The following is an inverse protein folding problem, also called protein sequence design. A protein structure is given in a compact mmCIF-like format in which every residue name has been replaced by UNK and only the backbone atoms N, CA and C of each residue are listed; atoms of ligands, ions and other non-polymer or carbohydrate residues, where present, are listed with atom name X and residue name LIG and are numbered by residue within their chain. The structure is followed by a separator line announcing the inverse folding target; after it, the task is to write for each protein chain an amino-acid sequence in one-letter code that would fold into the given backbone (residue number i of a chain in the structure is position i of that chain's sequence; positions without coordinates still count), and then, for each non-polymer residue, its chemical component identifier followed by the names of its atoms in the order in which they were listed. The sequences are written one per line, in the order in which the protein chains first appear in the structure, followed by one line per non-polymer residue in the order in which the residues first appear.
data_IF_707857497296
#
_entry.id   IF_707857497296
#
_cell.length_a   1.000
_cell.length_b   1.000
_cell.length_c   1.000
_cell.angle_alpha   90.00
_cell.angle_beta   90.00
_cell.angle_gamma   90.00
#
_symmetry.space_group_name_H-M   'P 1'
#
loop_
_entity.id
_entity.type
_entity.pdbx_description
1 polymer ?
#
# COMPACT_ATOMS: atom_id res chain seq x y z
N UNK A 1 16.24 -16.49 -25.22
CA UNK A 1 15.49 -15.53 -24.81
C UNK A 1 16.17 -14.63 -23.88
N UNK A 2 16.72 -13.81 -24.12
CA UNK A 2 17.45 -13.09 -22.75
C UNK A 2 16.48 -12.08 -21.52
N UNK A 3 16.22 -12.46 -20.23
CA UNK A 3 15.67 -11.60 -19.82
C UNK A 3 16.00 -10.67 -19.06
N UNK A 4 16.11 -9.68 -19.48
CA UNK A 4 16.88 -8.10 -18.72
C UNK A 4 15.62 -7.27 -17.97
N UNK A 5 16.01 -7.22 -16.66
CA UNK A 5 15.57 -6.09 -15.65
C UNK A 5 15.58 -4.85 -16.51
N UNK A 6 15.00 -4.11 -16.46
CA UNK A 6 15.10 -2.48 -16.70
C UNK A 6 14.30 -1.65 -15.61
N UNK A 7 14.74 -0.92 -15.38
CA UNK A 7 14.61 0.33 -14.15
C UNK A 7 13.03 0.52 -14.96
N UNK A 8 12.32 0.56 -14.16
CA UNK A 8 10.76 1.04 -14.46
C UNK A 8 10.52 2.47 -14.43
N UNK A 9 9.94 2.68 -15.47
CA UNK A 9 9.50 3.88 -16.29
C UNK A 9 9.09 5.00 -15.18
N UNK A 10 8.22 4.47 -14.58
CA UNK A 10 7.39 5.33 -12.79
C UNK A 10 7.83 5.49 -12.26
N UNK A 11 9.18 5.04 -11.61
CA UNK A 11 9.85 4.87 -10.35
C UNK A 11 10.76 5.78 -10.55
N UNK A 12 11.15 6.40 -11.97
CA UNK A 12 12.23 7.70 -12.18
C UNK A 12 11.08 8.84 -12.28
N UNK A 13 9.94 9.00 -12.08
CA UNK A 13 9.27 10.22 -12.28
C UNK A 13 8.87 10.80 -10.78
N UNK A 14 9.03 12.14 -10.51
CA UNK A 14 8.24 13.24 -9.50
C UNK A 14 6.99 12.30 -9.37
N UNK A 15 6.24 12.44 -8.17
CA UNK A 15 4.88 11.63 -7.70
C UNK A 15 4.04 12.65 -8.01
N UNK A 16 4.12 13.82 -8.06
CA UNK A 16 3.44 14.90 -8.92
C UNK A 16 3.78 15.06 -10.40
N UNK A 17 4.44 14.12 -11.17
CA UNK A 17 4.45 14.04 -12.78
C UNK A 17 2.98 13.82 -12.76
N UNK A 18 2.21 14.40 -14.36
CA UNK A 18 1.11 14.22 -14.80
C UNK A 18 0.81 12.39 -15.07
N UNK A 19 1.87 12.33 -15.56
CA UNK A 19 1.88 10.34 -15.82
C UNK A 19 2.13 9.30 -14.65
N UNK A 20 2.69 10.34 -13.76
CA UNK A 20 2.27 9.04 -12.48
C UNK A 20 1.20 9.34 -11.82
N UNK A 21 0.26 10.40 -11.70
CA UNK A 21 -0.82 10.51 -11.16
C UNK A 21 -1.76 9.73 -12.10
N UNK A 22 -1.54 9.50 -12.97
CA UNK A 22 -2.30 8.90 -14.27
C UNK A 22 -2.04 7.49 -13.94
N UNK A 23 -1.00 7.15 -13.87
CA UNK A 23 -1.29 5.49 -13.70
C UNK A 23 -1.81 5.20 -12.26
N UNK A 24 -1.83 5.92 -11.25
CA UNK A 24 -2.28 5.90 -10.11
C UNK A 24 -3.61 5.78 -10.19
N UNK A 25 -4.68 6.79 -11.71
CA UNK A 25 -5.79 6.99 -11.42
C UNK A 25 -6.17 5.57 -12.21
N UNK A 26 -5.53 4.60 -13.09
CA UNK A 26 -5.91 3.80 -13.65
C UNK A 26 -5.71 2.52 -12.99
N UNK A 27 -4.48 2.57 -12.36
CA UNK A 27 -4.49 1.26 -10.99
C UNK A 27 -5.76 1.29 -10.34
N UNK A 28 -6.11 2.41 -9.90
CA UNK A 28 -7.24 2.58 -8.72
C UNK A 28 -8.44 1.73 -9.71
N UNK A 29 -8.54 2.06 -11.06
CA UNK A 29 -9.47 1.30 -11.92
C UNK A 29 -9.51 -0.20 -12.04
N UNK A 30 -8.42 -0.15 -12.65
CA UNK A 30 -7.81 -1.63 -12.42
C UNK A 30 -9.00 -2.85 -11.26
N UNK A 31 -7.73 -2.47 -9.87
CA UNK A 31 -7.95 -3.10 -8.71
C UNK A 31 -9.43 -2.98 -8.69
N UNK A 32 -10.08 -2.07 -8.86
CA UNK A 32 -11.92 -1.81 -8.56
C UNK A 32 -12.36 -2.91 -9.42
N UNK A 33 -11.90 -3.25 -10.98
CA UNK A 33 -12.58 -4.20 -11.60
C UNK A 33 -11.97 -5.49 -11.57
N UNK A 34 -11.28 -6.02 -10.71
CA UNK A 34 -10.41 -7.04 -10.02
C UNK A 34 -11.15 -7.78 -8.83
N UNK A 35 -11.70 -6.25 -8.10
CA UNK A 35 -12.00 -7.15 -6.77
C UNK A 35 -11.17 -7.08 -5.57
N UNK A 36 -9.95 -6.61 -6.04
CA UNK A 36 -8.73 -6.81 -5.20
C UNK A 36 -9.38 -6.34 -3.27
N UNK A 37 -9.57 -5.51 -3.06
CA UNK A 37 -10.45 -4.66 -2.04
C UNK A 37 -11.17 -5.48 -1.08
N UNK A 38 -12.58 -6.05 -1.69
CA UNK A 38 -12.94 -7.34 -1.33
C UNK A 38 -12.41 -8.63 -0.50
N UNK A 39 -11.50 -9.02 -2.18
CA UNK A 39 -10.93 -9.88 -1.52
C UNK A 39 -9.64 -9.57 -0.74
N UNK A 40 -8.72 -9.04 -0.35
CA UNK A 40 -8.33 -8.44 0.99
C UNK A 40 -8.65 -8.36 1.91
N UNK A 41 -10.09 -7.81 2.13
CA UNK A 41 -10.89 -7.33 3.57
C UNK A 41 -11.32 -8.88 3.46
N UNK A 42 -12.10 -9.90 2.96
CA UNK A 42 -12.27 -11.33 3.59
C UNK A 42 -11.19 -12.50 3.78
N UNK A 43 -10.02 -12.05 3.20
CA UNK A 43 -8.73 -12.53 3.55
C UNK A 43 -8.24 -12.21 4.92
N UNK A 44 -7.84 -11.01 5.24
CA UNK A 44 -7.47 -10.46 6.38
C UNK A 44 -8.60 -10.49 7.38
N UNK A 45 -9.69 -10.52 7.37
CA UNK A 45 -10.95 -11.06 8.25
C UNK A 45 -10.63 -12.50 8.63
N UNK A 46 -10.30 -13.86 7.42
CA UNK A 46 -9.97 -15.07 8.25
C UNK A 46 -8.91 -15.29 8.64
N UNK A 47 -7.89 -14.18 8.56
CA UNK A 47 -6.43 -14.66 9.57
C UNK A 47 -5.92 -13.30 10.30
N UNK A 48 -6.05 -12.26 10.77
CA UNK A 48 -5.96 -11.54 11.68
C UNK A 48 -6.40 -11.82 12.98
N UNK A 49 -5.35 -12.09 13.81
CA UNK A 49 -5.47 -11.91 15.06
C UNK A 49 -5.63 -10.51 15.75
N UNK A 50 -6.07 -10.46 17.25
CA UNK A 50 -5.95 -8.85 17.81
C UNK A 50 -5.06 -7.79 17.68
N UNK A 51 -3.90 -8.62 17.96
CA UNK A 51 -2.80 -8.06 17.93
C UNK A 51 -1.77 -7.27 16.75
N UNK A 52 -2.34 -8.44 15.79
CA UNK A 52 -1.63 -8.17 14.82
C UNK A 52 -1.87 -6.91 13.87
N UNK A 53 -0.09 -6.38 13.49
CA UNK A 53 -0.31 -5.11 13.13
C UNK A 53 -0.17 -5.33 11.68
N UNK A 54 -0.79 -4.50 10.63
CA UNK A 54 -0.62 -4.81 9.42
C UNK A 54 -0.09 -3.42 8.82
N UNK A 55 0.97 -3.59 7.80
CA UNK A 55 1.56 -2.58 7.13
C UNK A 55 1.19 -2.76 5.27
N UNK A 56 0.34 -2.07 4.90
CA UNK A 56 0.28 -1.88 3.39
C UNK A 56 1.38 -1.48 2.21
N UNK A 57 1.90 -2.33 1.67
CA UNK A 57 3.07 -1.81 0.59
C UNK A 57 2.72 -1.31 -0.40
N UNK A 58 3.32 0.32 -0.68
CA UNK A 58 2.80 0.72 -1.86
C UNK A 58 1.52 1.64 -1.51
N UNK A 59 0.88 1.87 -0.67
CA UNK A 59 -0.28 2.24 0.27
C UNK A 59 -0.82 3.51 -0.34
N UNK A 60 0.21 4.32 -1.79
CA UNK A 60 -0.85 5.13 -2.11
C UNK A 60 -1.93 6.69 -1.68
N UNK A 61 -2.81 6.40 -1.89
CA UNK A 61 -3.79 6.84 -1.34
C UNK A 61 -4.32 6.86 -0.08
N UNK A 62 -4.21 5.69 0.24
CA UNK A 62 -5.05 4.79 1.49
C UNK A 62 -6.05 4.23 1.46
N UNK A 63 -6.91 4.26 0.28
CA UNK A 63 -8.05 3.61 -0.19
C UNK A 63 -8.24 2.65 0.54
N UNK A 64 -7.35 1.31 0.20
CA UNK A 64 -7.08 0.12 0.92
C UNK A 64 -7.20 0.02 2.65
N UNK A 65 -6.11 0.50 2.76
CA UNK A 65 -5.64 0.73 4.03
C UNK A 65 -6.99 1.11 4.69
N UNK A 66 -7.95 2.33 4.09
CA UNK A 66 -9.12 2.95 5.18
C UNK A 66 -10.18 1.89 5.22
N UNK A 67 -10.36 0.87 3.87
CA UNK A 67 -10.96 -0.53 4.16
C UNK A 67 -10.74 -1.55 4.92
N UNK A 68 -9.73 -1.57 5.11
CA UNK A 68 -8.81 -3.00 6.12
C UNK A 68 -9.21 -2.56 7.52
N UNK A 69 -8.59 -1.09 7.34
CA UNK A 69 -9.16 -0.44 8.96
C UNK A 69 -10.71 -1.13 9.47
N UNK A 70 -11.44 -1.21 8.79
CA UNK A 70 -13.00 -1.70 9.63
C UNK A 70 -12.75 -2.73 10.22
N UNK A 71 -11.69 -3.88 9.48
CA UNK A 71 -11.26 -5.35 9.76
C UNK A 71 -10.49 -5.43 11.25
N UNK A 72 -9.45 -4.33 11.41
CA UNK A 72 -8.45 -4.10 12.35
C UNK A 72 -8.07 -2.82 12.70
N UNK A 73 -7.86 -2.62 13.56
CA UNK A 73 -7.13 -0.76 13.93
C UNK A 73 -6.17 -0.46 13.58
N UNK A 74 -4.81 -1.54 13.75
CA UNK A 74 -3.51 -1.50 13.27
C UNK A 74 -3.17 -1.81 12.21
N UNK A 75 -3.59 -0.87 11.03
CA UNK A 75 -3.07 -0.97 9.75
C UNK A 75 -2.26 0.24 8.91
N UNK A 76 -0.69 0.18 9.38
CA UNK A 76 -0.24 1.57 8.91
C UNK A 76 0.23 1.06 7.48
N UNK A 77 0.74 2.44 6.95
CA UNK A 77 1.02 2.44 5.25
C UNK A 77 2.47 2.21 5.03
N UNK A 78 3.19 1.74 4.35
CA UNK A 78 4.52 2.53 3.35
C UNK A 78 4.78 2.77 1.82
N UNK A 79 4.87 3.33 1.67
CA UNK A 79 4.99 4.42 0.38
C UNK A 79 6.29 4.77 -0.06
N UNK A 80 6.75 5.47 -1.16
CA UNK A 80 7.75 6.23 -1.71
C UNK A 80 7.07 7.95 -1.42
N UNK A 81 5.69 7.77 -1.66
CA UNK A 81 5.03 9.10 -1.52
C UNK A 81 4.62 9.66 -0.13
N UNK A 82 4.68 10.92 0.10
CA UNK A 82 3.97 11.55 1.14
C UNK A 82 2.70 10.88 1.78
N UNK A 83 2.32 10.77 3.25
CA UNK A 83 0.86 10.20 3.45
C UNK A 83 0.19 11.47 2.82
N UNK A 84 -0.96 10.93 2.35
CA UNK A 84 -2.40 11.92 1.77
C UNK A 84 -2.77 12.51 3.42
N UNK A 85 -3.32 13.64 3.07
CA UNK A 85 -3.91 14.21 4.20
C UNK A 85 -4.90 14.11 4.68
N UNK A 86 -5.81 12.86 4.61
CA UNK A 86 -6.56 12.33 5.25
C UNK A 86 -6.28 10.95 6.38
N UNK A 87 -5.16 11.09 5.90
CA UNK A 87 -4.08 9.90 6.96
C UNK A 87 -4.79 9.73 8.02
N UNK A 88 -4.69 8.05 8.98
CA UNK A 88 -5.34 8.68 10.31
C UNK A 88 -4.17 8.89 11.18
N UNK A 89 -4.15 9.89 12.08
CA UNK A 89 -2.99 10.17 13.19
C UNK A 89 -2.85 8.77 14.19
N UNK A 90 -3.85 8.32 14.35
CA UNK A 90 -3.68 6.88 14.70
C UNK A 90 -2.63 5.27 14.14
N UNK A 91 -2.46 6.24 12.99
CA UNK A 91 -1.83 5.22 11.89
C UNK A 91 -0.64 5.16 11.52
N UNK A 92 0.78 4.83 11.08
CA UNK A 92 2.06 5.14 10.90
C UNK A 92 1.74 5.16 9.58
N UNK A 93 2.46 6.28 9.04
CA UNK A 93 3.17 6.23 7.67
C UNK A 93 4.21 6.05 7.05
N UNK A 94 5.29 5.34 6.73
CA UNK A 94 6.29 5.35 6.27
C UNK A 94 6.47 5.52 4.86
N UNK A 95 6.77 6.67 4.41
CA UNK A 95 7.74 7.03 3.23
C UNK A 95 8.96 6.66 3.22
N UNK A 96 9.00 5.71 2.70
CA UNK A 96 10.52 4.53 2.66
C UNK A 96 10.73 4.02 0.90
N UNK A 97 11.70 4.05 0.64
CA UNK A 97 12.07 2.26 -0.23
C UNK A 97 12.02 0.72 0.65
N UNK A 98 10.47 -0.02 0.21
CA UNK A 98 10.42 -1.12 0.96
C UNK A 98 11.57 -1.98 0.62
N UNK A 99 12.79 -1.88 -0.23
CA UNK A 99 13.92 -2.92 -0.06
C UNK A 99 15.00 -2.40 0.77
N UNK A 100 14.84 -1.09 1.40
CA UNK A 100 15.60 -0.58 1.85
C UNK A 100 15.20 -0.31 3.55
N UNK A 101 14.29 -0.60 3.65
CA UNK A 101 13.30 -0.34 5.06
C UNK A 101 13.67 -1.25 5.61
N UNK A 102 14.00 -1.05 7.10
CA UNK A 102 14.62 -1.71 8.22
C UNK A 102 13.52 -2.31 9.64
N UNK A 103 12.12 -1.65 9.59
CA UNK A 103 11.04 -1.50 10.48
C UNK A 103 9.92 -2.55 10.49
N UNK A 104 10.44 -3.86 9.38
CA UNK A 104 9.24 -4.99 9.19
C UNK A 104 9.38 -5.45 10.53
N UNK A 105 10.32 -5.75 11.81
CA UNK A 105 10.19 -6.51 13.15
C UNK A 105 9.01 -5.79 13.40
N UNK A 106 8.37 -4.90 13.62
CA UNK A 106 6.96 -4.29 14.06
C UNK A 106 5.78 -4.72 13.23
N UNK A 107 5.69 -5.55 12.52
CA UNK A 107 4.70 -6.28 11.57
C UNK A 107 4.87 -7.40 11.28
N UNK A 108 3.36 -8.18 11.93
CA UNK A 108 3.16 -9.83 11.97
C UNK A 108 2.51 -9.92 10.48
N UNK A 109 1.88 -9.06 9.76
CA UNK A 109 1.36 -8.95 8.40
C UNK A 109 1.84 -8.01 7.60
N UNK A 110 2.06 -8.50 6.06
CA UNK A 110 2.28 -7.47 5.29
C UNK A 110 1.41 -7.73 3.89
N UNK A 111 1.22 -6.80 3.45
CA UNK A 111 -0.67 -6.66 2.11
C UNK A 111 0.11 -6.09 1.25
N UNK A 112 0.12 -5.86 0.27
CA UNK A 112 0.87 -5.56 -1.00
C UNK A 112 0.07 -6.23 -2.56
#
# INVERSE_FOLDING_TARGET
MNRRLEPELLDSLPPDHPDAIHSRRDLRLVNRVMGNAPWFEQTLARHIRPHDRVIELGSGTGELSARLRTITPLVDGIDRIPAPPAWPASARWHQADIQTFTGWNAYSVVIG
#
